data_IF_086634919016
#
_entry.id   IF_086634919016
#
_cell.length_a   1.000
_cell.length_b   1.000
_cell.length_c   1.000
_cell.angle_alpha   90.00
_cell.angle_beta   90.00
_cell.angle_gamma   90.00
#
_symmetry.space_group_name_H-M   'P 1'
#
loop_
_entity.id
_entity.type
_entity.pdbx_description
1 polymer ?
#
# COMPACT_ATOMS: atom_id res chain seq x y z
N UNK A 1 8.34 1.35 0.82
CA UNK A 1 7.81 2.16 1.38
C UNK A 1 8.77 2.40 1.92
N UNK A 2 9.00 3.82 2.14
CA UNK A 2 10.52 3.93 3.06
C UNK A 2 9.97 4.35 4.47
N UNK A 3 11.19 4.47 5.28
CA UNK A 3 11.08 4.88 6.67
C UNK A 3 10.18 5.08 7.57
N UNK A 4 10.18 6.92 7.17
CA UNK A 4 9.19 8.06 6.99
C UNK A 4 7.81 7.44 6.91
N UNK A 5 7.54 6.89 5.33
CA UNK A 5 6.03 6.54 5.10
C UNK A 5 5.74 5.45 5.87
N UNK A 6 6.48 4.53 6.65
CA UNK A 6 6.25 3.83 7.70
C UNK A 6 5.98 3.97 8.95
N UNK A 7 6.14 5.40 9.22
CA UNK A 7 6.36 5.86 10.50
C UNK A 7 4.62 6.73 10.65
N UNK A 8 4.45 7.36 9.18
CA UNK A 8 3.39 8.16 9.58
C UNK A 8 2.10 7.09 9.17
N UNK A 9 2.49 5.47 8.71
CA UNK A 9 1.13 4.50 8.44
C UNK A 9 1.01 4.05 9.51
N UNK A 10 1.87 4.29 10.98
CA UNK A 10 1.46 3.87 12.27
C UNK A 10 0.17 5.00 13.36
N UNK A 11 0.73 6.04 12.76
CA UNK A 11 -0.49 7.28 13.19
C UNK A 11 -1.91 7.05 12.04
N UNK A 12 -1.87 6.53 11.17
CA UNK A 12 -3.06 6.26 10.47
C UNK A 12 -4.02 5.03 11.63
N UNK A 13 -4.64 5.62 12.67
CA UNK A 13 -5.38 4.39 13.40
C UNK A 13 -6.70 3.82 12.97
N UNK A 14 -7.97 4.60 12.15
CA UNK A 14 -8.75 4.18 11.53
C UNK A 14 -8.57 3.30 9.85
N UNK A 15 -9.21 2.01 10.01
CA UNK A 15 -9.13 0.91 8.89
C UNK A 15 -9.51 1.82 7.28
N UNK A 16 -10.84 2.91 7.66
CA UNK A 16 -9.88 3.66 6.60
C UNK A 16 -8.98 4.59 6.06
N UNK A 17 -8.20 5.09 7.30
CA UNK A 17 -7.09 5.96 6.95
C UNK A 17 -6.25 4.95 6.44
N UNK A 18 -6.05 3.63 7.22
CA UNK A 18 -4.91 2.93 6.58
C UNK A 18 -4.75 2.53 5.24
N UNK A 19 -5.99 2.39 4.62
CA UNK A 19 -6.46 1.95 2.94
C UNK A 19 -5.91 3.07 2.17
N UNK A 20 -6.63 4.15 2.65
CA UNK A 20 -6.20 5.10 1.74
C UNK A 20 -4.52 5.38 1.81
N UNK A 21 -3.74 5.51 3.15
CA UNK A 21 -2.48 5.73 3.16
C UNK A 21 -1.92 4.73 2.02
N UNK A 22 -2.27 3.24 2.56
CA UNK A 22 -1.21 2.13 1.31
C UNK A 22 -1.69 2.51 0.13
N UNK A 23 -3.26 3.24 -0.39
CA UNK A 23 -3.54 3.22 -1.78
C UNK A 23 -2.61 4.52 -2.41
N UNK A 24 -2.45 5.45 -1.50
CA UNK A 24 -1.26 6.54 -2.15
C UNK A 24 0.09 6.76 -2.45
N UNK A 25 0.69 5.51 -0.93
CA UNK A 25 1.87 4.71 -1.44
C UNK A 25 1.83 4.04 -2.57
N UNK A 26 0.98 3.11 -3.17
CA UNK A 26 1.11 2.49 -4.73
C UNK A 26 0.77 3.39 -5.24
N UNK A 27 0.04 4.42 -5.72
CA UNK A 27 0.06 5.50 -6.59
C UNK A 27 1.37 6.24 -6.83
N UNK A 28 2.23 6.73 -5.55
CA UNK A 28 3.95 7.34 -5.94
C UNK A 28 4.69 6.59 -6.48
N UNK A 29 3.96 4.85 -6.03
CA UNK A 29 5.30 3.83 -6.84
C UNK A 29 4.81 3.65 -8.10
N UNK A 30 3.60 3.80 -8.89
CA UNK A 30 3.51 3.55 -10.25
C UNK A 30 3.42 4.71 -10.99
N UNK A 31 3.79 5.53 -10.19
CA UNK A 31 5.08 6.82 -10.92
C UNK A 31 6.25 6.39 -11.30
N UNK A 32 7.10 5.97 -9.85
CA UNK A 32 8.32 5.73 -9.71
C UNK A 32 8.69 4.79 -10.88
N UNK A 33 7.85 3.70 -11.18
CA UNK A 33 8.17 2.34 -12.14
C UNK A 33 8.72 1.44 -10.52
N UNK A 34 8.68 0.72 -11.34
CA UNK A 34 9.78 -1.11 -10.62
C UNK A 34 9.86 -1.24 -9.30
N UNK A 35 8.17 -1.24 -8.70
CA UNK A 35 7.91 -1.50 -7.56
C UNK A 35 6.69 -2.53 -7.52
N UNK A 36 6.22 -3.58 -8.85
CA UNK A 36 5.54 -4.55 -9.02
C UNK A 36 5.77 -5.71 -8.29
N UNK A 37 6.91 -5.99 -8.25
CA UNK A 37 6.99 -7.00 -6.77
C UNK A 37 6.60 -6.81 -5.77
N UNK A 38 5.98 -5.68 -5.22
CA UNK A 38 5.65 -5.20 -4.37
C UNK A 38 3.81 -5.80 -3.77
N UNK A 39 3.34 -6.05 -5.02
CA UNK A 39 2.21 -6.58 -5.09
C UNK A 39 1.62 -8.02 -4.35
N UNK A 40 2.38 -8.50 -5.04
CA UNK A 40 2.20 -10.55 -4.70
C UNK A 40 2.74 -10.67 -3.19
N UNK A 41 3.36 -9.68 -2.82
CA UNK A 41 3.97 -9.50 -1.43
C UNK A 41 2.78 -9.16 -0.51
N UNK A 42 2.38 -8.29 -0.78
CA UNK A 42 1.46 -7.52 -0.23
C UNK A 42 0.26 -8.47 -0.25
N UNK A 43 -0.64 -9.00 -1.41
CA UNK A 43 -1.66 -9.66 -1.21
C UNK A 43 -1.59 -10.79 -0.66
N UNK A 44 -0.28 -11.78 -0.34
CA UNK A 44 0.05 -12.91 0.61
C UNK A 44 -0.24 -12.53 1.52
N UNK A 45 0.11 -11.19 2.02
CA UNK A 45 -0.34 -10.72 3.75
C UNK A 45 -1.08 -10.45 3.94
N UNK A 46 -2.37 -9.66 3.06
CA UNK A 46 -3.85 -9.38 3.04
C UNK A 46 -4.58 -10.74 3.09
N UNK A 47 -4.20 -12.06 2.27
CA UNK A 47 -4.41 -12.76 2.43
C UNK A 47 -4.88 -14.22 3.74
N UNK A 48 -3.43 -13.50 3.90
CA UNK A 48 -3.07 -14.04 5.55
C UNK A 48 -3.57 -13.50 6.91
N UNK A 49 -4.64 -12.37 6.67
CA UNK A 49 -4.99 -11.27 7.55
C UNK A 49 -6.57 -11.88 6.97
N UNK A 50 -7.27 -12.02 6.12
CA UNK A 50 -8.32 -12.66 5.86
C UNK A 50 -8.81 -10.91 4.94
N UNK A 51 -7.84 -10.01 4.30
CA UNK A 51 -8.30 -8.84 4.14
C UNK A 51 -8.19 -8.60 2.54
N UNK A 52 -8.64 -7.97 1.78
CA UNK A 52 -8.52 -7.76 0.70
C UNK A 52 -7.46 -6.69 0.15
N UNK A 53 -6.32 -6.73 -0.38
CA UNK A 53 -5.68 -5.30 -1.03
C UNK A 53 -5.75 -4.22 -1.85
N UNK A 54 -6.35 -2.89 -1.35
CA UNK A 54 -6.77 -1.98 -2.36
C UNK A 54 -6.10 -2.22 -3.85
N UNK A 55 -6.97 -1.97 -4.73
CA UNK A 55 -6.80 -2.04 -6.23
C UNK A 55 -5.73 -0.94 -6.66
N UNK A 56 -4.11 -1.44 -7.23
CA UNK A 56 -3.13 -0.43 -7.76
C UNK A 56 -3.76 0.67 -8.77
N UNK A 57 -3.87 1.78 -8.13
CA UNK A 57 -4.00 2.76 -9.35
C UNK A 57 -2.86 2.86 -10.42
N UNK A 58 -3.67 2.81 -11.85
CA UNK A 58 -2.84 2.87 -13.13
C UNK A 58 -1.88 3.91 -13.01
N UNK A 59 -0.38 3.96 -13.26
CA UNK A 59 0.12 5.37 -14.01
C UNK A 59 -0.34 6.08 -14.91
N UNK A 60 -0.55 7.26 -14.83
CA UNK A 60 -1.29 8.46 -15.68
C UNK A 60 -0.05 8.25 -17.26
#
# INVERSE_FOLDING_TARGET
>A
MTRDQKALSKQAKKPKARRAFVTLVMAQQAVMGRYRHWDEAYAKRCAKKGVEPPERPKAA
#
